data_IF_089873572319
#
_entry.id   IF_089873572319
#
_cell.length_a   1.000
_cell.length_b   1.000
_cell.length_c   1.000
_cell.angle_alpha   90.00
_cell.angle_beta   90.00
_cell.angle_gamma   90.00
#
_symmetry.space_group_name_H-M   'P 1'
#
loop_
_entity.id
_entity.type
_entity.pdbx_description
1 polymer ?
#
# COMPACT_ATOMS: atom_id res chain seq x y z
N UNK A 1 -31.73 50.35 39.41
CA UNK A 1 -30.95 49.15 39.44
C UNK A 1 -31.34 47.99 38.34
N UNK A 2 -31.33 47.27 37.27
CA UNK A 2 -31.95 46.41 36.75
C UNK A 2 -30.88 45.70 36.00
N UNK A 3 -30.34 44.40 36.16
CA UNK A 3 -29.58 43.53 36.22
C UNK A 3 -29.30 42.88 34.89
N UNK A 4 -27.94 43.03 34.59
CA UNK A 4 -27.33 42.22 33.29
C UNK A 4 -26.60 41.27 33.97
N UNK A 5 -26.79 40.42 33.58
CA UNK A 5 -26.39 38.45 33.43
C UNK A 5 -27.44 37.66 33.29
N UNK A 6 -27.40 37.04 32.16
CA UNK A 6 -26.35 36.20 32.03
C UNK A 6 -26.32 36.29 30.56
N UNK A 7 -25.24 36.37 29.45
CA UNK A 7 -25.18 36.32 28.61
C UNK A 7 -23.57 35.51 27.88
N UNK A 8 -22.80 35.14 28.79
CA UNK A 8 -21.69 34.62 28.49
C UNK A 8 -21.62 32.87 28.99
N UNK A 9 -22.32 32.21 29.56
CA UNK A 9 -22.26 31.14 29.72
C UNK A 9 -22.69 30.39 27.61
N UNK A 10 -23.58 30.75 27.11
CA UNK A 10 -23.84 29.73 25.74
C UNK A 10 -22.65 29.69 25.00
N UNK A 11 -21.44 30.50 25.15
CA UNK A 11 -20.46 30.68 24.25
C UNK A 11 -19.67 29.38 23.91
N UNK A 12 -19.72 29.02 25.55
CA UNK A 12 -18.36 28.15 25.93
C UNK A 12 -18.90 26.63 25.39
N UNK A 13 -20.09 26.25 25.33
CA UNK A 13 -20.79 24.84 25.18
C UNK A 13 -20.74 24.90 23.46
N UNK A 14 -20.91 26.40 22.86
CA UNK A 14 -20.75 25.75 21.32
C UNK A 14 -19.67 25.18 20.79
N UNK A 15 -18.43 25.97 21.37
CA UNK A 15 -16.97 25.28 20.85
C UNK A 15 -16.24 24.04 21.13
N UNK A 16 -17.38 23.37 22.18
CA UNK A 16 -16.80 21.97 22.27
C UNK A 16 -17.53 21.09 21.53
N UNK A 17 -18.56 21.46 21.21
CA UNK A 17 -19.44 20.34 20.11
C UNK A 17 -19.08 20.71 18.52
N UNK A 18 -17.80 21.56 18.27
CA UNK A 18 -16.87 21.45 16.72
C UNK A 18 -15.76 20.52 17.10
N UNK A 19 -15.27 20.27 18.15
CA UNK A 19 -14.07 19.75 18.32
C UNK A 19 -14.50 18.27 18.55
N UNK A 20 -15.51 17.54 19.03
CA UNK A 20 -15.84 16.61 18.94
C UNK A 20 -16.79 16.28 17.85
N UNK A 21 -17.02 16.92 16.68
CA UNK A 21 -17.46 16.50 15.39
C UNK A 21 -16.37 16.01 14.80
N UNK A 22 -14.96 16.31 14.40
CA UNK A 22 -13.95 16.19 13.83
C UNK A 22 -13.08 15.13 14.05
N UNK A 23 -13.63 14.28 15.08
CA UNK A 23 -13.12 12.86 15.55
C UNK A 23 -14.00 12.21 15.06
N UNK A 24 -15.47 12.25 14.51
CA UNK A 24 -15.73 10.91 13.57
C UNK A 24 -15.76 11.05 12.26
N UNK A 25 -14.80 11.50 11.12
CA UNK A 25 -14.66 11.53 9.87
C UNK A 25 -14.32 9.95 9.58
N UNK A 26 -15.44 9.39 9.24
CA UNK A 26 -15.29 7.96 8.63
C UNK A 26 -14.63 7.89 7.24
N UNK A 27 -12.84 7.90 6.92
CA UNK A 27 -12.21 7.85 6.06
C UNK A 27 -12.66 6.91 4.88
N UNK A 28 -13.34 7.16 4.66
CA UNK A 28 -13.75 6.32 2.95
C UNK A 28 -13.20 6.92 1.63
N UNK A 29 -12.58 5.95 1.12
CA UNK A 29 -12.33 6.04 -0.12
C UNK A 29 -12.74 5.49 -0.97
N UNK A 30 -13.16 5.89 -2.25
CA UNK A 30 -13.98 4.64 -3.35
C UNK A 30 -12.82 4.01 -4.08
N UNK A 31 -12.58 3.15 -4.25
CA UNK A 31 -11.60 2.80 -5.26
C UNK A 31 -12.57 2.09 -6.58
N UNK A 32 -11.65 1.74 -7.21
CA UNK A 32 -12.06 1.28 -8.67
C UNK A 32 -12.98 -0.52 -8.49
N UNK A 33 -12.57 -1.33 -6.76
CA UNK A 33 -12.70 -2.17 -6.71
C UNK A 33 -13.98 -2.13 -5.77
N UNK A 34 -14.18 -0.95 -4.99
CA UNK A 34 -15.14 -0.66 -3.30
C UNK A 34 -14.76 0.60 -2.51
N UNK A 35 -15.19 0.79 -1.83
CA UNK A 35 -15.20 1.40 -1.01
C UNK A 35 -14.38 0.87 0.39
N UNK A 36 -13.12 1.33 0.66
CA UNK A 36 -12.28 1.12 1.96
C UNK A 36 -12.71 2.36 2.51
N UNK A 37 -12.09 1.98 4.36
CA UNK A 37 -12.17 2.44 5.27
C UNK A 37 -10.97 2.79 6.02
N UNK A 38 -9.89 3.55 6.00
CA UNK A 38 -9.12 3.81 6.69
C UNK A 38 -9.22 4.34 8.11
N UNK A 39 -7.96 5.03 8.61
CA UNK A 39 -8.24 5.78 10.02
C UNK A 39 -7.23 6.43 9.49
N UNK A 40 -6.94 7.65 10.59
CA UNK A 40 -6.23 8.96 11.03
C UNK A 40 -5.05 8.80 11.83
N UNK A 41 -4.12 8.89 11.88
CA UNK A 41 -2.60 8.99 12.97
C UNK A 41 -3.09 9.78 14.16
N UNK A 42 -2.57 9.23 15.14
CA UNK A 42 -2.93 10.04 16.41
C UNK A 42 -2.67 11.64 16.25
N UNK A 43 -1.80 12.04 15.64
CA UNK A 43 -1.56 13.62 15.38
C UNK A 43 -2.72 14.00 14.34
N UNK A 44 -3.27 13.13 13.76
CA UNK A 44 -4.39 13.66 12.78
C UNK A 44 -4.09 14.90 11.70
N UNK A 45 -2.83 13.98 11.77
CA UNK A 45 -2.02 14.76 10.33
C UNK A 45 -2.04 13.65 9.09
N UNK A 46 -1.92 12.32 9.32
CA UNK A 46 -1.84 11.19 8.12
C UNK A 46 -2.90 10.52 8.27
N UNK A 47 -3.57 10.36 6.81
CA UNK A 47 -4.55 9.47 6.91
C UNK A 47 -3.83 8.07 6.30
N UNK A 48 -4.06 6.95 6.93
CA UNK A 48 -3.68 5.87 6.68
C UNK A 48 -4.71 4.62 6.36
N UNK A 49 -4.13 3.55 5.53
CA UNK A 49 -5.16 2.27 5.12
C UNK A 49 -3.79 1.54 4.90
N UNK A 50 -4.48 0.68 5.35
CA UNK A 50 -3.40 -0.92 5.33
C UNK A 50 -4.12 -1.80 5.45
N UNK A 51 -3.79 -2.88 5.01
CA UNK A 51 -3.93 -4.30 4.36
C UNK A 51 -5.63 -3.74 3.30
N UNK A 52 -4.83 -2.95 2.18
CA UNK A 52 -5.97 -2.63 0.97
C UNK A 52 -5.40 -3.67 -0.32
N UNK A 53 -6.62 -4.69 -0.27
CA UNK A 53 -6.39 -5.46 -1.76
C UNK A 53 -6.08 -5.46 -3.21
N UNK A 54 -4.99 -5.34 -3.98
CA UNK A 54 -4.46 -4.98 -4.91
C UNK A 54 -4.92 -6.46 -5.76
N UNK A 55 -5.21 -7.48 -5.80
CA UNK A 55 -5.25 -8.62 -6.38
C UNK A 55 -5.83 -9.77 -5.42
N UNK A 56 -6.45 -10.42 -6.32
CA UNK A 56 -7.29 -11.65 -5.71
C UNK A 56 -6.30 -12.53 -4.98
N UNK A 57 -6.62 -13.37 -3.80
CA UNK A 57 -5.49 -14.37 -3.13
C UNK A 57 -5.26 -15.17 -3.97
N UNK A 58 -3.56 -15.10 -4.00
CA UNK A 58 -3.00 -16.55 -5.20
C UNK A 58 -2.64 -17.73 -4.35
N UNK A 59 -3.93 -18.40 -4.01
CA UNK A 59 -4.33 -18.97 -3.62
C UNK A 59 -4.71 -20.89 -4.12
N UNK A 60 -4.64 -21.63 -3.93
CA UNK A 60 -5.38 -22.80 -4.96
C UNK A 60 -4.82 -22.53 -6.51
N UNK A 61 -5.70 -22.66 -7.11
CA UNK A 61 -5.69 -22.63 -8.66
C UNK A 61 -5.31 -21.49 -9.27
N UNK A 62 -4.63 -20.53 -7.79
CA UNK A 62 -4.33 -18.98 -8.55
C UNK A 62 -2.75 -19.38 -7.83
N UNK A 63 -2.01 -20.11 -7.13
CA UNK A 63 -1.04 -20.11 -6.56
C UNK A 63 0.03 -20.62 -8.23
N UNK A 64 1.16 -19.92 -8.10
CA UNK A 64 1.96 -19.77 -9.32
C UNK A 64 1.38 -19.33 -10.73
N UNK A 65 0.62 -18.67 -10.51
CA UNK A 65 -0.06 -17.58 -11.73
C UNK A 65 0.09 -16.40 -11.74
N UNK A 66 -0.23 -15.45 -12.63
CA UNK A 66 0.02 -13.91 -12.50
C UNK A 66 -0.99 -13.73 -11.75
N UNK A 67 -1.19 -12.53 -11.07
CA UNK A 67 -1.84 -12.03 -10.64
C UNK A 67 -3.31 -11.62 -11.09
N UNK A 68 -4.37 -12.20 -10.07
CA UNK A 68 -5.33 -11.10 -11.20
C UNK A 68 -6.04 -10.28 -10.33
N UNK A 69 -6.71 -9.48 -10.80
CA UNK A 69 -7.36 -7.82 -10.53
C UNK A 69 -8.31 -8.72 -9.46
N UNK A 70 -8.21 -8.12 -8.02
CA UNK A 70 -9.19 -7.74 -6.99
C UNK A 70 -10.21 -7.72 -7.53
N UNK A 71 -11.41 -8.91 -6.68
CA UNK A 71 -12.62 -8.81 -6.87
C UNK A 71 -13.65 -7.63 -6.35
N UNK A 72 -14.24 -7.02 -6.88
CA UNK A 72 -14.94 -5.78 -6.79
C UNK A 72 -15.91 -6.66 -5.25
N UNK A 73 -15.85 -5.32 -4.21
CA UNK A 73 -17.12 -6.06 -2.71
C UNK A 73 -18.44 -4.90 -3.02
N UNK A 74 -19.54 -5.25 -2.37
CA UNK A 74 -20.33 -4.57 -2.10
C UNK A 74 -19.97 -3.90 -0.41
N UNK A 75 -20.50 -2.81 -0.64
CA UNK A 75 -20.28 -2.13 1.04
C UNK A 75 -18.42 -1.66 1.78
N UNK A 76 -18.02 -1.47 2.56
CA UNK A 76 -16.81 -0.47 3.08
C UNK A 76 -16.40 -1.63 4.02
N UNK A 77 -15.38 -1.91 2.98
CA UNK A 77 -14.17 -2.48 4.00
C UNK A 77 -12.94 -1.73 4.63
N UNK A 78 -13.13 -2.51 5.99
CA UNK A 78 -12.02 -1.65 6.52
C UNK A 78 -10.94 -2.11 6.31
N UNK A 79 -9.43 -1.39 6.34
CA UNK A 79 -8.58 -1.10 5.96
C UNK A 79 -7.21 -0.58 7.02
N UNK A 80 -7.65 -1.26 8.90
CA UNK A 80 -7.12 -0.95 9.61
C UNK A 80 -5.97 -1.48 10.19
N UNK A 81 -5.55 -2.66 9.27
CA UNK A 81 -4.90 -3.14 9.90
C UNK A 81 -4.17 -3.82 8.49
N UNK A 82 -2.71 -4.19 9.43
CA UNK A 82 -1.68 -4.64 7.92
C UNK A 82 -2.50 -6.11 8.08
N UNK A 83 -1.69 -6.21 6.39
CA UNK A 83 -2.45 -7.94 6.30
C UNK A 83 -1.37 -8.77 6.62
N UNK A 84 -1.43 -9.99 6.25
CA UNK A 84 -0.39 -11.22 6.88
C UNK A 84 0.60 -11.07 6.05
N UNK A 85 1.86 -11.04 6.44
CA UNK A 85 3.16 -11.55 5.67
C UNK A 85 3.51 -12.45 4.31
N UNK A 86 3.91 -11.87 3.42
CA UNK A 86 4.05 -13.65 2.42
C UNK A 86 4.70 -14.88 2.98
N UNK A 87 4.48 -16.01 2.60
CA UNK A 87 5.10 -17.19 3.13
C UNK A 87 6.42 -16.70 3.00
N UNK A 88 7.20 -17.49 4.33
CA UNK A 88 8.72 -17.05 4.53
C UNK A 88 9.61 -17.93 5.32
N UNK A 89 10.66 -18.19 5.77
CA UNK A 89 11.14 -18.51 6.78
C UNK A 89 12.18 -16.73 7.30
N UNK A 90 11.60 -17.06 8.96
CA UNK A 90 12.35 -15.87 9.53
C UNK A 90 13.97 -15.97 9.29
N UNK A 91 14.76 -15.07 7.98
CA UNK A 91 15.96 -15.61 7.85
C UNK A 91 17.11 -13.88 8.25
N UNK A 92 16.72 -13.32 8.35
CA UNK A 92 17.00 -11.84 9.45
C UNK A 92 16.44 -11.48 10.42
N UNK A 93 17.34 -11.69 11.60
CA UNK A 93 16.66 -10.86 12.61
C UNK A 93 15.89 -9.34 13.03
N UNK A 94 16.39 -9.29 12.23
CA UNK A 94 16.15 -7.17 12.58
C UNK A 94 15.24 -6.89 11.48
N UNK A 95 14.36 -8.13 10.75
CA UNK A 95 13.26 -7.80 10.14
C UNK A 95 11.65 -8.57 10.94
N UNK A 96 10.93 -7.35 11.46
CA UNK A 96 9.68 -7.46 12.30
C UNK A 96 8.26 -7.08 11.55
N UNK A 97 7.64 -8.31 11.47
CA UNK A 97 6.53 -8.20 10.44
C UNK A 97 5.11 -6.71 11.92
N UNK A 98 4.64 -5.82 11.39
CA UNK A 98 3.32 -5.41 12.01
C UNK A 98 2.41 -6.54 11.69
N UNK A 99 1.65 -7.12 10.29
CA UNK A 99 1.15 -7.61 10.17
C UNK A 99 0.66 -9.32 10.78
N UNK A 100 -0.63 -10.08 11.10
CA UNK A 100 -1.10 -11.43 11.76
C UNK A 100 -0.16 -12.61 10.99
N UNK A 101 0.99 -12.71 11.12
CA UNK A 101 1.38 -14.21 10.73
C UNK A 101 1.79 -14.09 9.21
N UNK A 102 1.84 -14.98 8.89
CA UNK A 102 1.95 -14.92 7.09
C UNK A 102 1.23 -15.84 6.75
N UNK A 103 0.57 -15.60 5.61
CA UNK A 103 0.03 -16.42 4.34
C UNK A 103 0.44 -16.17 2.92
N UNK A 104 -0.19 -17.17 2.38
CA UNK A 104 -0.48 -17.17 0.95
C UNK A 104 -1.39 -16.08 0.04
N UNK A 105 -2.16 -15.77 1.09
CA UNK A 105 -2.94 -14.76 0.79
C UNK A 105 -2.04 -13.72 1.15
N UNK A 106 -1.75 -12.95 0.56
CA UNK A 106 -0.10 -12.02 1.02
C UNK A 106 -0.55 -10.49 -0.24
N UNK A 107 -1.35 -10.76 -1.02
CA UNK A 107 -1.20 -9.60 -2.02
C UNK A 107 -1.67 -8.34 -1.52
N UNK A 108 -1.32 -7.31 -1.09
CA UNK A 108 -1.88 -6.07 -0.14
C UNK A 108 -0.88 -5.33 -0.33
N UNK A 109 -1.48 -3.88 -0.31
CA UNK A 109 -0.80 -2.64 0.44
C UNK A 109 -1.03 -1.63 1.22
N UNK A 110 -0.14 -0.60 1.52
CA UNK A 110 -0.82 -0.04 2.28
C UNK A 110 -0.41 1.48 1.90
N UNK A 111 -1.16 2.15 2.64
CA UNK A 111 -0.97 4.14 1.85
C UNK A 111 -1.29 4.85 3.55
N UNK A 112 -0.38 5.97 2.74
CA UNK A 112 -0.16 7.28 4.03
C UNK A 112 -0.61 8.28 3.28
N UNK A 113 -1.17 9.08 3.31
CA UNK A 113 -1.35 9.97 2.79
C UNK A 113 -1.63 11.51 3.49
N UNK A 114 -1.27 12.25 3.53
CA UNK A 114 -1.56 13.66 4.16
C UNK A 114 -3.19 13.94 4.22
N UNK A 115 -3.71 14.29 5.82
CA UNK A 115 -4.81 14.46 5.80
C UNK A 115 -5.70 16.08 5.68
N UNK A 116 -4.57 16.81 4.94
CA UNK A 116 -4.90 18.21 4.98
C UNK A 116 -5.53 18.50 3.26
N UNK A 117 -7.00 18.27 2.63
CA UNK A 117 -7.92 18.57 1.48
C UNK A 117 -7.08 19.48 0.35
N UNK A 118 -5.94 20.86 1.18
CA UNK A 118 -5.05 21.09 -0.39
C UNK A 118 -4.34 20.67 -1.00
N UNK A 119 -3.86 19.47 -0.10
CA UNK A 119 -3.02 18.59 -1.33
C UNK A 119 -3.44 17.39 -1.92
N UNK A 120 -3.66 18.11 -3.72
CA UNK A 120 -3.42 17.54 -4.52
C UNK A 120 -2.77 17.43 -5.53
N UNK A 121 -2.76 16.40 -6.22
CA UNK A 121 -1.46 15.63 -7.43
C UNK A 121 -0.14 15.80 -6.90
N UNK A 122 -0.16 15.41 -5.13
CA UNK A 122 0.99 15.20 -4.13
C UNK A 122 1.91 14.11 -5.32
N UNK A 123 3.05 13.85 -5.18
CA UNK A 123 4.18 12.77 -5.86
C UNK A 123 3.88 11.84 -4.89
N UNK A 124 4.04 10.42 -5.64
CA UNK A 124 3.85 9.21 -5.12
C UNK A 124 4.74 8.11 -4.77
N UNK A 125 5.27 7.99 -3.82
CA UNK A 125 6.32 6.92 -3.34
C UNK A 125 5.55 5.35 -3.39
N UNK A 126 6.18 4.75 -4.29
CA UNK A 126 5.71 3.18 -3.76
C UNK A 126 6.89 2.44 -3.58
N UNK A 127 6.95 1.58 -2.55
CA UNK A 127 8.38 1.46 -1.88
C UNK A 127 8.28 -0.26 -2.13
N UNK A 128 9.32 -1.21 -2.53
CA UNK A 128 9.62 -2.70 -2.46
C UNK A 128 10.47 -2.62 -1.52
N UNK A 129 10.38 -3.83 -0.45
CA UNK A 129 11.18 -3.79 0.66
C UNK A 129 12.03 -4.99 -0.21
N UNK A 130 13.23 -5.13 0.60
CA UNK A 130 14.21 -6.03 0.42
C UNK A 130 14.36 -7.01 1.07
N UNK A 131 15.46 -7.90 1.16
CA UNK A 131 15.03 -9.03 2.22
C UNK A 131 15.44 -10.31 1.20
N UNK A 132 16.16 -9.87 -0.09
CA UNK A 132 16.73 -11.41 -0.94
C UNK A 132 15.81 -12.17 -1.54
N UNK A 133 14.35 -11.75 -1.61
CA UNK A 133 12.88 -12.75 -2.18
C UNK A 133 13.24 -13.70 -1.31
N UNK A 134 13.56 -13.62 -0.21
CA UNK A 134 13.08 -14.12 0.28
C UNK A 134 12.32 -14.66 2.14
N UNK A 135 12.70 -13.55 2.40
CA UNK A 135 11.99 -12.46 3.63
C UNK A 135 11.33 -11.37 3.73
N UNK A 136 10.50 -10.80 4.04
CA UNK A 136 10.45 -9.06 4.54
C UNK A 136 8.59 -8.92 4.48
N UNK A 137 8.31 -7.74 4.47
CA UNK A 137 7.14 -7.19 4.54
C UNK A 137 7.01 -5.91 4.54
N UNK A 138 5.88 -5.67 3.65
CA UNK A 138 5.51 -3.88 3.60
C UNK A 138 5.08 -3.54 4.83
N UNK A 139 4.77 -3.98 5.48
CA UNK A 139 4.20 -3.60 7.64
C UNK A 139 5.48 -3.28 8.40
N UNK A 140 6.70 -3.67 7.34
CA UNK A 140 7.98 -3.48 8.91
C UNK A 140 8.31 -2.13 9.02
N UNK A 141 8.11 -1.70 9.86
CA UNK A 141 8.36 -0.59 11.07
C UNK A 141 9.65 0.66 9.97
N UNK A 142 10.58 0.07 9.58
CA UNK A 142 11.45 0.71 8.49
C UNK A 142 11.03 1.26 7.68
N UNK A 143 9.37 0.93 6.98
CA UNK A 143 8.99 1.41 6.06
C UNK A 143 7.77 2.03 6.14
N UNK A 144 7.72 2.81 7.36
CA UNK A 144 6.41 3.10 7.93
C UNK A 144 6.57 4.59 7.02
N UNK A 145 5.68 5.35 6.67
CA UNK A 145 5.48 6.14 5.51
C UNK A 145 4.80 7.61 5.98
N UNK A 146 4.79 7.41 7.71
CA UNK A 146 4.23 8.45 7.77
C UNK A 146 5.08 10.08 8.31
N UNK A 147 6.27 9.97 8.05
CA UNK A 147 6.98 11.02 7.99
C UNK A 147 7.17 11.75 6.73
N UNK A 148 7.25 10.74 5.59
CA UNK A 148 7.19 11.26 4.70
C UNK A 148 6.01 11.84 3.82
N UNK A 149 4.57 11.11 4.49
CA UNK A 149 3.24 12.01 4.28
C UNK A 149 3.35 13.42 4.91
N UNK A 150 3.73 13.51 6.37
CA UNK A 150 3.36 14.79 6.76
C UNK A 150 4.61 15.76 5.77
N UNK A 151 5.63 15.39 5.23
CA UNK A 151 5.73 16.14 4.06
C UNK A 151 5.45 15.63 2.92
N UNK A 152 4.28 15.87 2.67
CA UNK A 152 3.14 16.33 1.55
C UNK A 152 3.65 14.99 0.20
N UNK A 153 3.59 13.29 0.53
CA UNK A 153 4.25 12.81 -0.26
C UNK A 153 3.20 11.54 0.24
N UNK A 154 2.29 11.20 -0.87
CA UNK A 154 1.12 9.75 -0.93
C UNK A 154 2.50 8.50 -1.07
N UNK A 155 2.33 7.77 0.54
CA UNK A 155 3.28 6.71 0.35
C UNK A 155 2.70 5.07 0.35
N UNK A 156 3.24 4.60 -0.50
CA UNK A 156 2.50 3.15 -0.76
C UNK A 156 3.66 2.00 -0.44
N UNK A 157 3.49 1.20 0.32
CA UNK A 157 3.79 -0.18 0.58
C UNK A 157 3.43 -1.42 0.05
N UNK A 158 4.20 -2.04 -0.48
CA UNK A 158 3.73 -3.33 -0.94
C UNK A 158 3.70 -4.83 -0.74
N UNK A 159 3.11 -5.62 -0.55
CA UNK A 159 3.91 -6.99 -0.10
C UNK A 159 3.73 -7.44 -1.51
N UNK A 160 4.52 -8.66 -1.57
CA UNK A 160 4.69 -9.36 -3.13
C UNK A 160 5.45 -11.18 -2.44
N UNK A 161 4.78 -12.04 -3.69
CA UNK A 161 5.12 -13.26 -3.06
C UNK A 161 6.32 -13.64 -3.14
N UNK A 162 7.06 -14.36 -2.17
CA UNK A 162 8.54 -14.33 -2.12
C UNK A 162 9.11 -15.60 -2.47
N UNK A 163 10.13 -16.44 -2.04
CA UNK A 163 10.43 -17.57 -2.71
C UNK A 163 9.92 -18.55 -3.49
N UNK A 164 9.80 -20.07 -3.37
CA UNK A 164 9.04 -20.96 -3.97
C UNK A 164 7.35 -19.91 -4.50
N UNK A 165 6.69 -19.62 -3.84
CA UNK A 165 5.36 -18.85 -3.92
C UNK A 165 5.91 -17.74 -4.93
N UNK A 166 6.88 -17.21 -4.95
CA UNK A 166 6.88 -15.88 -6.01
C UNK A 166 7.59 -16.22 -6.85
N UNK A 167 8.94 -17.46 -7.09
CA UNK A 167 10.03 -17.37 -8.11
C UNK A 167 10.11 -18.66 -8.64
N UNK A 168 8.86 -20.01 -8.49
CA UNK A 168 9.11 -21.53 -9.12
C UNK A 168 9.34 -21.72 -10.46
N UNK A 169 10.37 -21.67 -11.06
CA UNK A 169 10.40 -21.84 -12.65
C UNK A 169 10.57 -23.14 -12.65
N UNK A 170 9.14 -24.03 -13.92
CA UNK A 170 9.13 -25.45 -14.04
C UNK A 170 8.42 -25.24 -15.31
N UNK A 171 8.42 -26.44 -16.14
CA UNK A 171 8.18 -26.60 -17.57
C UNK A 171 6.70 -26.43 -17.78
N UNK A 172 6.49 -27.65 -16.86
CA UNK A 172 4.90 -27.37 -16.95
C UNK A 172 3.90 -25.86 -16.76
N UNK A 173 4.60 -25.77 -15.10
CA UNK A 173 3.93 -23.80 -15.44
C UNK A 173 4.50 -22.77 -16.25
N UNK A 174 5.04 -23.18 -17.06
CA UNK A 174 5.37 -22.36 -18.29
C UNK A 174 4.41 -22.74 -19.32
N UNK A 175 4.48 -23.94 -19.41
CA UNK A 175 3.29 -24.69 -20.55
C UNK A 175 1.65 -24.03 -20.69
N UNK A 176 1.47 -24.21 -18.94
CA UNK A 176 0.10 -23.50 -18.70
C UNK A 176 0.34 -22.31 -18.96
N UNK A 177 0.80 -21.03 -18.44
CA UNK A 177 1.26 -19.80 -18.78
C UNK A 177 0.98 -19.30 -20.25
N UNK A 178 -0.04 -18.44 -20.13
CA UNK A 178 -0.56 -17.75 -21.80
C UNK A 178 0.70 -17.05 -22.27
N UNK A 179 1.75 -17.05 -21.89
CA UNK A 179 2.69 -16.14 -21.97
C UNK A 179 4.30 -17.19 -22.27
N UNK A 180 4.23 -17.82 -21.87
CA UNK A 180 4.76 -19.59 -21.86
C UNK A 180 5.76 -19.11 -21.09
N UNK A 181 5.97 -18.43 -19.97
CA UNK A 181 7.04 -18.30 -18.92
C UNK A 181 6.51 -18.44 -17.35
N UNK A 182 7.07 -19.08 -16.78
CA UNK A 182 6.91 -19.04 -15.18
C UNK A 182 8.13 -18.71 -14.69
N UNK A 183 8.08 -18.35 -12.93
CA UNK A 183 9.25 -17.70 -11.91
C UNK A 183 9.54 -16.13 -11.71
N UNK A 184 8.45 -15.59 -12.45
CA UNK A 184 8.25 -14.21 -11.94
C UNK A 184 7.49 -13.98 -11.22
N UNK A 185 6.50 -14.63 -10.30
CA UNK A 185 5.35 -13.93 -9.99
C UNK A 185 5.22 -12.86 -9.37
N UNK A 186 6.74 -12.89 -8.13
CA UNK A 186 6.73 -12.04 -7.28
C UNK A 186 6.74 -10.39 -7.73
N UNK A 187 7.39 -10.78 -8.65
CA UNK A 187 7.65 -9.31 -9.74
C UNK A 187 6.34 -8.50 -10.94
N UNK A 188 6.08 -9.86 -10.81
CA UNK A 188 4.37 -9.67 -11.28
C UNK A 188 3.74 -9.43 -10.53
N UNK A 189 3.19 -9.40 -9.27
CA UNK A 189 2.67 -8.77 -8.20
C UNK A 189 2.93 -7.07 -7.98
N UNK A 190 4.54 -6.86 -8.26
CA UNK A 190 4.55 -5.77 -8.01
C UNK A 190 4.16 -4.63 -9.01
N UNK A 191 4.40 -5.32 -10.22
CA UNK A 191 3.73 -4.59 -11.63
C UNK A 191 2.47 -4.59 -11.57
N UNK A 192 1.18 -5.49 -10.85
CA UNK A 192 0.15 -5.31 -10.89
C UNK A 192 -0.17 -4.31 -9.53
N UNK A 193 0.59 -4.22 -8.48
CA UNK A 193 0.16 -3.19 -7.47
C UNK A 193 0.86 -1.64 -7.85
N UNK A 194 2.13 -1.48 -8.94
CA UNK A 194 2.02 -0.56 -10.06
C UNK A 194 0.59 -0.16 -10.38
N UNK A 195 -0.21 -1.04 -11.12
CA UNK A 195 -1.28 -0.67 -12.37
C UNK A 195 -2.30 -0.36 -11.29
N UNK A 196 -2.80 -1.11 -9.86
CA UNK A 196 -3.60 -0.83 -9.08
C UNK A 196 -3.46 0.56 -8.76
N UNK A 197 -2.19 1.21 -7.66
CA UNK A 197 -1.37 2.71 -7.89
C UNK A 197 -2.18 3.63 -9.11
N UNK A 198 -1.48 3.36 -10.29
CA UNK A 198 -2.17 4.02 -11.26
C UNK A 198 -3.43 4.35 -11.16
N UNK A 199 -3.98 3.41 -11.08
CA UNK A 199 -5.34 3.88 -11.56
C UNK A 199 -6.40 4.10 -10.04
N UNK A 200 -5.55 4.07 -8.87
CA UNK A 200 -6.13 4.66 -7.74
C UNK A 200 -5.62 5.67 -7.20
N UNK A 201 -4.73 5.90 -6.69
CA UNK A 201 -4.13 6.79 -5.96
C UNK A 201 -4.70 8.52 -6.14
N UNK A 202 -5.00 8.62 -6.87
CA UNK A 202 -5.52 9.65 -6.82
C UNK A 202 -6.95 10.41 -6.14
N UNK A 203 -7.61 9.35 -5.56
CA UNK A 203 -8.46 9.44 -4.49
C UNK A 203 -8.18 9.48 -3.51
N UNK A 204 -6.89 9.19 -3.58
CA UNK A 204 -5.61 9.20 -2.20
C UNK A 204 -4.92 10.75 -2.68
N UNK A 205 -4.86 11.75 -2.82
CA UNK A 205 -4.70 12.60 -3.58
C UNK A 205 -3.65 12.30 -4.49
N UNK A 206 -3.00 11.73 -4.84
CA UNK A 206 -1.36 11.26 -5.27
C UNK A 206 -1.82 11.75 -6.74
N UNK A 207 -0.81 12.15 -7.59
CA UNK A 207 -0.61 12.01 -9.39
C UNK A 207 -0.35 10.87 -9.67
N UNK A 208 -1.65 10.37 -10.43
CA UNK A 208 -0.99 9.03 -11.10
C UNK A 208 0.03 9.15 -12.32
N UNK A 209 0.12 10.39 -12.51
CA UNK A 209 1.54 10.49 -13.57
C UNK A 209 2.96 10.61 -12.79
N UNK A 210 3.12 10.78 -11.78
CA UNK A 210 4.32 11.42 -10.62
C UNK A 210 4.38 10.17 -9.57
N UNK A 211 4.33 9.06 -10.02
CA UNK A 211 4.93 7.79 -9.55
C UNK A 211 6.14 7.24 -9.40
N UNK A 212 6.99 7.61 -8.02
CA UNK A 212 8.48 7.00 -8.58
C UNK A 212 8.57 5.97 -7.41
N UNK A 213 9.09 4.98 -7.92
CA UNK A 213 9.27 3.76 -7.60
C UNK A 213 10.78 3.82 -6.42
N UNK A 214 10.76 2.99 -5.16
CA UNK A 214 11.64 3.20 -4.27
C UNK A 214 12.03 1.45 -3.87
N UNK A 215 13.33 1.14 -3.65
CA UNK A 215 13.43 -0.05 -2.98
C UNK A 215 15.15 -0.32 -2.34
N UNK A 216 15.04 -1.07 -1.19
CA UNK A 216 16.19 -1.24 -0.77
C UNK A 216 16.57 -3.30 -1.31
N UNK A 217 17.90 -3.57 -1.91
CA UNK A 217 18.42 -4.83 -1.81
C UNK A 217 17.69 -5.32 -2.55
N UNK A 218 16.93 -6.32 -2.54
CA UNK A 218 16.14 -6.94 -3.38
C UNK A 218 15.18 -5.88 -3.96
N UNK A 219 14.33 -5.17 -2.89
CA UNK A 219 13.46 -4.16 -3.72
C UNK A 219 14.49 -3.06 -4.56
N UNK A 220 15.76 -2.95 -4.61
CA UNK A 220 15.97 -2.10 -5.64
C UNK A 220 16.75 -2.78 -6.78
N UNK A 221 16.54 -4.51 -6.94
CA UNK A 221 17.09 -5.13 -8.15
C UNK A 221 15.65 -4.99 -8.41
N UNK A 222 14.26 -5.05 -7.84
CA UNK A 222 12.97 -5.17 -8.25
C UNK A 222 12.72 -3.88 -9.53
N UNK A 223 13.05 -2.53 -8.54
CA UNK A 223 13.09 -1.27 -9.04
C UNK A 223 13.76 -1.20 -10.29
N UNK A 224 14.67 -1.93 -10.65
CA UNK A 224 15.50 -2.36 -11.74
C UNK A 224 14.67 -2.99 -12.56
N UNK A 225 14.36 -4.12 -12.13
CA UNK A 225 13.91 -5.05 -13.11
C UNK A 225 11.79 -4.42 -14.04
N UNK A 226 11.22 -3.36 -12.58
CA UNK A 226 10.08 -2.61 -13.32
C UNK A 226 11.15 -1.93 -14.43
N UNK A 227 11.56 -1.06 -14.30
CA UNK A 227 12.41 0.23 -14.91
C UNK A 227 12.35 -0.97 -16.54
N UNK A 228 13.02 -1.95 -16.74
CA UNK A 228 13.16 -2.59 -17.70
C UNK A 228 12.18 -3.46 -18.27
N UNK A 229 11.16 -3.29 -17.55
CA UNK A 229 9.80 -4.49 -18.01
C UNK A 229 8.87 -3.73 -18.69
N UNK A 230 8.79 -4.05 -20.29
CA UNK A 230 7.73 -3.24 -21.33
C UNK A 230 6.44 -3.69 -20.39
N UNK A 231 5.90 -4.45 -19.31
CA UNK A 231 4.61 -4.23 -18.70
C UNK A 231 4.18 -3.03 -17.90
N UNK A 232 5.53 -2.08 -17.23
CA UNK A 232 5.46 -0.88 -16.40
C UNK A 232 6.25 0.20 -17.19
N UNK A 233 6.10 0.44 -18.28
CA UNK A 233 6.38 1.49 -18.95
C UNK A 233 6.08 2.70 -18.91
N UNK A 234 4.58 2.54 -18.70
CA UNK A 234 3.87 3.91 -18.39
C UNK A 234 3.39 3.74 -17.05
N UNK A 235 3.95 3.43 -16.30
CA UNK A 235 3.53 3.37 -14.73
C UNK A 235 4.51 4.67 -13.97
N UNK A 236 5.44 4.60 -14.42
CA UNK A 236 6.60 5.44 -13.70
C UNK A 236 6.94 6.45 -14.15
N UNK A 237 7.47 7.69 -13.02
CA UNK A 237 7.92 8.83 -13.28
C UNK A 237 9.35 8.84 -12.83
N UNK A 238 9.59 7.97 -12.18
CA UNK A 238 11.49 8.12 -11.13
C UNK A 238 11.17 6.97 -11.08
N UNK A 239 12.92 6.30 -9.89
CA UNK A 239 12.86 5.80 -9.54
C UNK A 239 14.43 5.44 -8.67
N UNK A 240 14.28 5.41 -7.33
CA UNK A 240 15.42 4.79 -6.37
C UNK A 240 15.59 3.66 -5.82
N UNK A 241 17.03 3.05 -6.28
CA UNK A 241 17.47 2.04 -5.60
C UNK A 241 18.31 2.44 -4.96
N UNK A 242 18.60 1.46 -3.69
CA UNK A 242 19.60 1.94 -2.87
C UNK A 242 19.82 0.36 -2.11
N UNK A 243 21.38 0.07 -2.38
CA UNK A 243 21.95 -1.07 -1.86
C UNK A 243 21.70 -2.19 -2.71
N UNK A 244 21.21 -2.17 -4.26
CA UNK A 244 21.00 -2.97 -5.26
C UNK A 244 21.74 -2.74 -6.34
N UNK A 245 22.50 -4.03 -7.12
CA UNK A 245 23.23 -3.19 -8.39
C UNK A 245 22.03 -4.03 -9.94
N UNK A 246 21.86 -3.64 -10.27
CA UNK A 246 21.14 -4.39 -11.60
C UNK A 246 22.46 -4.17 -12.70
#
# INVERSE_FOLDING_TARGET
MKKYIPLILCICFQIQLTNAQLSNQNLQVKTDKGIIEGFIDENQEVAQFFGVPFAQPPVGDLRWKAPQPAKSWKGVKETKEFAPAPMQIPVFGDMKSRGKGMSEDCLYLNIWTPLQQEHKNLPVLVYFYGGGFVAGDASEPRYDGTNFAKEGIVVVTVNYRLNVFGSLAHPALSKEAPYKASGNYGLLDQNAALIWVKNNIKEFGGDPNHITIGGESAGSISVSTQMASPLSKDLLFAAIGESGAA
#
